data_IF_356021885198
#
_entry.id   IF_356021885198
#
_cell.length_a   1.000
_cell.length_b   1.000
_cell.length_c   1.000
_cell.angle_alpha   90.00
_cell.angle_beta   90.00
_cell.angle_gamma   90.00
#
_symmetry.space_group_name_H-M   'P 1'
#
loop_
_entity.id
_entity.type
_entity.pdbx_description
1 polymer ?
#
# COMPACT_ATOMS: atom_id res chain seq x y z
N UNK A 1 -11.21 -12.98 -11.74
CA UNK A 1 -10.16 -12.59 -11.02
C UNK A 1 -10.06 -11.51 -10.61
N UNK A 2 -10.02 -11.77 -9.02
CA UNK A 2 -10.09 -10.49 -8.17
C UNK A 2 -8.41 -9.61 -7.95
N UNK A 3 -8.98 -8.27 -7.62
CA UNK A 3 -7.93 -7.70 -6.80
C UNK A 3 -8.43 -7.72 -5.32
N UNK A 4 -7.18 -7.74 -4.71
CA UNK A 4 -7.36 -7.99 -3.26
C UNK A 4 -6.80 -6.64 -2.34
N UNK A 5 -7.48 -5.67 -1.32
CA UNK A 5 -6.55 -4.35 -0.86
C UNK A 5 -6.87 -5.84 0.61
N UNK A 6 -5.10 -5.52 1.36
CA UNK A 6 -4.81 -6.02 2.16
C UNK A 6 -4.37 -4.81 3.11
N UNK A 7 -4.80 -4.35 3.75
CA UNK A 7 -4.28 -3.57 5.46
C UNK A 7 -5.20 -3.77 6.53
N UNK A 8 -4.35 -2.37 7.23
CA UNK A 8 -5.11 -1.87 8.58
C UNK A 8 -6.10 -1.62 8.92
N UNK A 9 -7.19 -1.47 9.45
CA UNK A 9 -7.82 -0.52 10.45
C UNK A 9 -7.42 0.06 11.68
N UNK A 10 -7.58 1.54 12.06
CA UNK A 10 -7.33 1.86 13.44
C UNK A 10 -7.98 1.94 14.42
N UNK A 11 -8.07 0.72 14.44
CA UNK A 11 -9.20 -0.07 15.82
C UNK A 11 -8.36 -1.54 16.17
N UNK A 12 -8.06 -1.61 17.46
CA UNK A 12 -7.18 -2.78 17.87
C UNK A 12 -8.80 -3.87 18.35
N UNK A 13 -9.74 -3.46 18.23
CA UNK A 13 -10.55 -4.39 18.33
C UNK A 13 -11.37 -4.90 16.85
N UNK A 14 -11.19 -3.91 15.87
CA UNK A 14 -11.25 -5.02 14.69
C UNK A 14 -10.97 -6.13 14.10
N UNK A 15 -11.99 -7.00 14.06
CA UNK A 15 -11.39 -8.39 13.95
C UNK A 15 -10.81 -8.57 12.71
N UNK A 16 -9.65 -9.49 12.43
CA UNK A 16 -9.21 -10.06 10.74
C UNK A 16 -10.56 -10.69 10.29
N UNK A 17 -10.90 -9.98 8.95
CA UNK A 17 -11.90 -10.32 7.86
C UNK A 17 -11.20 -9.97 6.50
N UNK A 18 -12.45 -11.13 6.10
CA UNK A 18 -11.60 -11.34 4.88
C UNK A 18 -13.39 -11.42 3.59
N UNK A 19 -13.05 -10.84 2.66
CA UNK A 19 -14.57 -10.84 2.02
C UNK A 19 -14.67 -9.65 0.26
N UNK A 20 -15.87 -9.83 0.04
CA UNK A 20 -16.44 -8.46 -0.57
C UNK A 20 -16.63 -7.65 0.15
N UNK A 21 -17.09 -6.20 -0.36
CA UNK A 21 -17.58 -4.94 0.99
C UNK A 21 -18.25 -4.36 0.02
N UNK A 22 -18.87 -3.56 0.10
CA UNK A 22 -20.08 -2.19 -0.44
C UNK A 22 -19.75 -1.13 0.54
N UNK A 23 -19.66 -0.05 -0.66
CA UNK A 23 -19.57 1.42 0.17
C UNK A 23 -21.21 2.04 0.12
N UNK A 24 -21.85 2.63 1.22
CA UNK A 24 -22.99 2.68 1.58
C UNK A 24 -23.08 4.25 2.82
N UNK A 25 -23.63 4.83 2.29
CA UNK A 25 -23.68 6.46 3.18
C UNK A 25 -22.60 6.49 4.13
N UNK A 26 -21.15 6.49 3.25
CA UNK A 26 -20.06 7.06 3.88
C UNK A 26 -19.54 5.86 5.29
N UNK A 27 -19.81 4.64 4.77
CA UNK A 27 -20.03 3.24 5.86
C UNK A 27 -19.77 2.30 4.54
N UNK A 28 -18.16 1.17 5.29
CA UNK A 28 -17.99 0.30 4.54
C UNK A 28 -18.74 -1.19 4.98
N UNK A 29 -19.42 -2.03 4.24
CA UNK A 29 -19.98 -3.35 5.37
C UNK A 29 -19.76 -4.28 4.10
N UNK A 30 -19.10 -5.46 5.48
CA UNK A 30 -18.76 -6.42 5.05
C UNK A 30 -19.77 -7.43 4.62
N UNK A 31 -19.78 -7.01 3.39
CA UNK A 31 -21.00 -8.40 2.65
C UNK A 31 -21.55 -9.55 3.36
N UNK A 32 -20.49 -10.55 4.05
CA UNK A 32 -20.61 -11.73 5.44
C UNK A 32 -21.59 -11.57 6.68
N UNK A 33 -21.73 -10.09 6.49
CA UNK A 33 -22.64 -9.31 8.10
C UNK A 33 -21.66 -9.84 9.22
N UNK A 34 -21.88 -9.41 10.14
CA UNK A 34 -21.01 -9.89 11.60
C UNK A 34 -20.72 -8.78 11.86
N UNK A 35 -20.07 -7.72 11.20
CA UNK A 35 -19.00 -6.90 11.83
C UNK A 35 -19.84 -5.54 11.62
N UNK A 36 -19.11 -3.92 12.69
CA UNK A 36 -20.45 -2.85 12.83
C UNK A 36 -20.00 -2.55 11.14
N UNK A 37 -20.29 -1.74 10.82
CA UNK A 37 -19.85 -0.37 9.48
C UNK A 37 -18.98 -0.17 10.05
N UNK A 38 -17.71 -0.34 9.04
CA UNK A 38 -16.19 0.89 9.05
C UNK A 38 -16.17 2.47 8.49
N UNK A 39 -16.08 2.77 9.22
CA UNK A 39 -16.27 4.24 8.60
C UNK A 39 -15.12 4.78 8.29
N UNK A 40 -15.55 5.23 6.86
CA UNK A 40 -14.60 5.79 5.67
C UNK A 40 -14.09 7.18 5.75
N UNK A 41 -13.03 7.59 6.29
CA UNK A 41 -12.38 8.72 6.93
C UNK A 41 -10.67 8.80 6.80
N UNK A 42 -9.98 7.45 6.98
CA UNK A 42 -8.46 7.70 6.20
C UNK A 42 -8.25 6.29 6.12
N UNK A 43 -7.11 6.20 6.22
CA UNK A 43 -5.89 4.97 6.03
C UNK A 43 -7.14 3.74 4.64
N UNK A 44 -6.56 2.36 5.30
CA UNK A 44 -7.31 1.57 4.38
C UNK A 44 -8.73 1.52 4.61
N UNK A 45 -9.78 1.45 4.75
CA UNK A 45 -10.73 2.11 4.92
C UNK A 45 -11.15 3.09 3.46
N UNK A 46 -10.47 4.15 3.78
CA UNK A 46 -10.60 5.48 2.42
C UNK A 46 -10.44 4.69 1.15
N UNK A 47 -9.19 4.02 1.23
CA UNK A 47 -8.61 3.57 -0.09
C UNK A 47 -9.82 2.31 -0.18
N UNK A 48 -10.35 1.56 0.31
CA UNK A 48 -11.08 0.56 0.13
C UNK A 48 -12.27 1.51 -0.67
N UNK A 49 -13.05 2.23 0.09
CA UNK A 49 -13.63 3.27 -0.61
C UNK A 49 -14.11 3.93 -1.34
N UNK A 50 -13.08 4.71 -1.64
CA UNK A 50 -12.18 4.88 -2.92
C UNK A 50 -12.13 3.64 -4.33
N UNK A 51 -11.65 2.62 -3.76
CA UNK A 51 -11.42 1.81 -4.93
C UNK A 51 -12.89 1.41 -5.39
N UNK A 52 -13.82 1.28 -4.23
CA UNK A 52 -15.34 0.50 -4.70
C UNK A 52 -16.00 1.48 -5.37
N UNK A 53 -15.78 2.69 -5.84
CA UNK A 53 -16.45 3.82 -6.06
C UNK A 53 -15.79 3.67 -7.36
N UNK A 54 -14.54 4.05 -7.82
CA UNK A 54 -14.05 3.79 -9.03
C UNK A 54 -14.46 2.82 -10.07
N UNK A 55 -14.38 1.37 -9.16
CA UNK A 55 -14.65 -0.08 -9.92
C UNK A 55 -16.54 0.43 -10.63
N UNK A 56 -17.21 0.80 -9.12
CA UNK A 56 -18.66 1.06 -10.18
C UNK A 56 -18.97 2.19 -11.23
N UNK A 57 -17.98 2.99 -11.23
CA UNK A 57 -17.91 4.29 -12.05
C UNK A 57 -17.60 3.71 -13.15
N UNK A 58 -16.56 2.45 -13.55
CA UNK A 58 -15.54 2.21 -14.72
C UNK A 58 -15.97 1.02 -14.96
N UNK A 59 -17.71 0.32 -14.22
CA UNK A 59 -18.28 -0.63 -14.18
C UNK A 59 -17.55 -1.91 -14.46
N UNK A 60 -16.33 -2.18 -13.49
CA UNK A 60 -15.27 -3.17 -13.33
C UNK A 60 -15.74 -3.91 -12.33
N UNK A 61 -15.28 -5.08 -12.15
CA UNK A 61 -15.14 -6.25 -11.13
C UNK A 61 -14.42 -5.26 -9.69
N UNK A 62 -15.24 -5.41 -8.42
CA UNK A 62 -14.47 -4.42 -7.13
C UNK A 62 -13.78 -4.86 -6.95
N UNK A 63 -12.78 -5.00 -5.86
CA UNK A 63 -11.80 -5.63 -4.72
C UNK A 63 -12.70 -6.16 -4.03
N UNK A 64 -11.74 -7.10 -3.17
CA UNK A 64 -11.85 -8.04 -2.29
C UNK A 64 -11.27 -7.27 -1.19
N UNK A 65 -11.43 -7.41 -0.07
CA UNK A 65 -10.69 -6.87 1.11
C UNK A 65 -9.89 -7.71 2.07
N UNK A 66 -8.73 -7.60 2.56
CA UNK A 66 -8.52 -8.72 4.03
C UNK A 66 -7.74 -7.57 4.84
N UNK A 67 -8.71 -7.24 5.83
CA UNK A 67 -8.13 -5.95 6.73
C UNK A 67 -8.19 -6.81 8.24
N UNK A 68 -7.23 -6.06 9.13
CA UNK A 68 -7.21 -6.26 10.87
C UNK A 68 -7.05 -4.75 11.45
N UNK A 69 -7.73 -5.27 12.76
CA UNK A 69 -7.45 -3.88 14.05
C UNK A 69 -6.17 -3.78 14.08
N UNK A 70 -5.03 -2.61 13.89
CA UNK A 70 -4.05 -2.29 14.39
C UNK A 70 -3.62 -0.98 14.77
N UNK A 71 -3.46 -0.68 16.18
CA UNK A 71 -3.07 1.06 16.38
C UNK A 71 -1.52 1.23 16.40
N UNK A 72 -1.09 0.38 15.20
CA UNK A 72 0.53 0.92 14.99
C UNK A 72 1.73 0.07 15.96
N UNK A 73 1.17 -0.61 16.92
CA UNK A 73 1.95 -2.08 17.48
C UNK A 73 1.85 -3.31 16.51
N UNK A 74 1.60 -3.31 16.09
CA UNK A 74 2.05 -4.35 14.32
C UNK A 74 0.87 -5.78 14.83
N UNK A 75 0.11 -6.13 15.96
CA UNK A 75 -0.72 -6.85 15.97
C UNK A 75 -1.87 -7.43 14.94
N UNK A 76 -2.56 -6.60 14.57
CA UNK A 76 -3.08 -6.72 13.76
C UNK A 76 -2.42 -6.82 12.38
N UNK A 77 -1.09 -6.22 11.88
CA UNK A 77 -0.34 -6.68 10.26
C UNK A 77 0.07 -7.89 10.78
N UNK A 78 0.60 -8.69 12.16
CA UNK A 78 1.22 -9.87 11.88
C UNK A 78 0.14 -10.92 11.72
N UNK A 79 -1.35 -10.35 11.93
CA UNK A 79 -2.27 -11.22 11.88
C UNK A 79 -2.65 -11.45 9.94
N UNK A 80 -2.52 -10.36 9.45
CA UNK A 80 -2.89 -10.44 8.00
C UNK A 80 -1.23 -10.78 7.40
N UNK A 81 -0.42 -10.85 8.09
CA UNK A 81 0.74 -11.76 7.38
C UNK A 81 0.69 -13.09 7.52
N UNK A 82 0.36 -13.45 8.55
CA UNK A 82 0.05 -15.12 9.08
C UNK A 82 -0.65 -15.83 8.26
N UNK A 83 -2.12 -14.91 7.77
CA UNK A 83 -3.76 -15.38 6.83
C UNK A 83 -2.55 -15.23 5.94
N UNK A 84 -2.12 -14.26 5.14
CA UNK A 84 -1.77 -14.35 3.54
C UNK A 84 -0.27 -15.73 3.53
N UNK A 85 0.26 -15.82 4.35
CA UNK A 85 1.41 -16.82 4.44
C UNK A 85 1.14 -18.74 4.61
N UNK A 86 -0.34 -18.17 5.30
CA UNK A 86 -1.13 -19.73 5.35
C UNK A 86 -1.93 -20.19 4.33
N UNK A 87 -2.24 -18.82 3.02
CA UNK A 87 -3.35 -19.38 2.52
C UNK A 87 -2.98 -19.80 0.68
N UNK A 88 -3.91 -20.98 0.56
CA UNK A 88 -3.97 -21.44 -0.38
C UNK A 88 -5.04 -20.46 -1.11
N UNK A 89 -6.00 -19.71 -0.86
CA UNK A 89 -6.70 -18.78 -1.68
C UNK A 89 -5.92 -17.68 -2.25
N UNK A 90 -4.63 -17.09 -2.61
CA UNK A 90 -3.96 -16.64 -3.06
C UNK A 90 -3.91 -16.75 -4.58
N UNK A 91 -4.63 -18.08 -4.83
CA UNK A 91 -4.51 -18.61 -6.36
C UNK A 91 -5.79 -17.87 -6.86
N UNK A 92 -5.54 -17.57 -7.69
CA UNK A 92 -6.51 -16.31 -9.37
C UNK A 92 -6.43 -14.93 -8.57
N UNK A 93 -6.08 -14.60 -7.51
CA UNK A 93 -6.03 -13.60 -6.83
C UNK A 93 -4.87 -12.61 -8.51
N UNK A 94 -5.90 -11.56 -9.37
CA UNK A 94 -4.58 -10.64 -10.41
C UNK A 94 -3.81 -10.13 -9.27
N UNK A 95 -4.14 -9.02 -8.42
CA UNK A 95 -3.16 -8.08 -7.70
C UNK A 95 -3.61 -8.08 -6.42
N UNK A 96 -2.72 -7.51 -5.84
CA UNK A 96 -2.84 -7.37 -4.36
C UNK A 96 -1.92 -5.70 -3.96
N UNK A 97 -3.18 -5.09 -3.58
CA UNK A 97 -2.31 -3.93 -3.00
C UNK A 97 -2.32 -4.53 -1.07
N UNK A 98 -0.90 -3.69 -0.64
CA UNK A 98 -0.49 -3.90 0.69
C UNK A 98 -0.62 -2.50 1.26
N UNK A 99 -1.15 -2.11 2.68
CA UNK A 99 -1.52 -0.85 2.67
C UNK A 99 -1.53 -0.99 4.45
N UNK A 100 -0.72 0.49 4.54
CA UNK A 100 -0.47 0.46 6.24
C UNK A 100 -0.29 -1.16 6.99
N UNK A 101 0.76 -1.85 6.67
CA UNK A 101 0.78 -2.69 7.36
C UNK A 101 2.20 -2.37 8.34
N UNK A 102 2.21 -2.97 9.22
CA UNK A 102 3.02 -2.54 10.29
C UNK A 102 4.75 -3.62 9.53
N UNK A 103 5.81 -2.78 9.26
CA UNK A 103 7.29 -3.41 8.97
C UNK A 103 7.64 -4.62 9.58
N UNK A 104 7.43 -6.19 9.30
CA UNK A 104 7.87 -7.25 9.99
C UNK A 104 8.83 -8.32 8.69
N UNK A 105 10.20 -8.24 8.83
CA UNK A 105 10.31 -8.69 7.45
C UNK A 105 10.33 -10.47 7.58
N UNK A 106 10.17 -10.65 8.48
CA UNK A 106 9.84 -12.62 8.62
C UNK A 106 8.65 -12.42 7.76
N UNK A 107 7.50 -11.57 8.53
CA UNK A 107 5.82 -11.86 7.81
C UNK A 107 5.72 -11.44 6.68
N UNK A 108 6.92 -10.39 6.14
CA UNK A 108 6.88 -10.32 4.63
C UNK A 108 7.56 -11.33 3.72
N UNK A 109 8.70 -11.70 4.15
CA UNK A 109 9.40 -12.61 3.64
C UNK A 109 8.53 -14.23 2.97
N UNK A 110 7.74 -14.46 4.00
CA UNK A 110 7.15 -15.45 4.13
C UNK A 110 5.57 -15.02 3.42
N UNK A 111 4.87 -14.13 2.87
CA UNK A 111 3.86 -14.02 2.52
C UNK A 111 4.26 -13.93 0.36
N UNK A 112 5.84 -13.18 0.43
CA UNK A 112 6.45 -13.63 -1.12
C UNK A 112 6.46 -14.59 -1.02
N UNK A 113 7.18 -15.83 -0.30
CA UNK A 113 7.30 -16.88 -0.92
C UNK A 113 6.13 -17.71 -0.77
N UNK A 114 4.91 -17.85 -0.28
CA UNK A 114 3.75 -18.07 -0.64
C UNK A 114 2.83 -17.91 -1.61
N UNK A 115 3.61 -16.32 -1.72
CA UNK A 115 2.57 -15.59 -3.28
C UNK A 115 3.49 -16.81 -4.51
N UNK A 116 4.87 -16.58 -4.49
CA UNK A 116 5.49 -17.35 -5.85
C UNK A 116 4.98 -19.30 -5.27
N UNK A 117 4.47 -19.52 -5.00
CA UNK A 117 4.06 -20.75 -4.51
C UNK A 117 2.90 -21.37 -4.91
N UNK A 118 1.79 -20.06 -4.98
CA UNK A 118 0.44 -20.10 -5.15
C UNK A 118 0.09 -20.16 -7.01
N UNK A 119 1.42 -19.98 -7.85
CA UNK A 119 0.90 -19.91 -9.03
C UNK A 119 1.51 -18.92 -9.94
N UNK A 120 0.63 -18.24 -10.80
CA UNK A 120 1.16 -16.98 -11.15
C UNK A 120 1.21 -16.08 -10.77
N UNK A 121 2.58 -14.87 -10.17
CA UNK A 121 2.21 -13.89 -9.59
C UNK A 121 1.58 -12.94 -9.68
N UNK A 122 0.60 -12.13 -9.18
CA UNK A 122 0.06 -10.97 -9.31
C UNK A 122 0.55 -9.98 -9.51
N UNK A 123 0.23 -8.86 -9.45
CA UNK A 123 0.72 -7.83 -9.57
C UNK A 123 0.73 -7.12 -8.04
N UNK A 124 1.56 -6.96 -7.43
CA UNK A 124 2.23 -5.96 -6.19
C UNK A 124 2.03 -4.77 -6.31
N UNK A 125 0.88 -3.98 -5.41
CA UNK A 125 1.51 -3.35 -5.34
C UNK A 125 1.86 -2.88 -3.48
N UNK A 126 2.71 -2.03 -3.26
CA UNK A 126 2.37 -1.50 -1.72
C UNK A 126 2.73 0.11 -1.67
N UNK A 127 2.09 0.19 -0.54
CA UNK A 127 2.35 1.48 -0.44
C UNK A 127 2.67 1.61 1.64
N UNK A 128 3.32 2.60 1.92
CA UNK A 128 3.60 2.85 3.72
C UNK A 128 4.26 2.25 4.20
N UNK A 129 4.33 1.21 5.56
CA UNK A 129 4.89 -0.17 6.18
C UNK A 129 5.31 -1.18 5.18
N UNK A 130 4.19 -1.01 4.55
CA UNK A 130 4.56 -2.49 3.67
C UNK A 130 5.81 -1.83 2.10
N UNK A 131 6.24 -0.67 1.96
CA UNK A 131 6.94 -0.54 0.95
C UNK A 131 8.59 -0.40 1.63
N UNK A 132 8.10 -0.18 3.06
CA UNK A 132 9.34 0.01 3.73
C UNK A 132 9.87 -1.78 3.83
N UNK A 133 9.16 -2.37 4.38
CA UNK A 133 9.52 -3.67 4.90
C UNK A 133 10.26 -4.50 3.28
N UNK A 134 9.54 -3.90 1.97
CA UNK A 134 9.88 -4.51 0.61
C UNK A 134 11.36 -4.39 0.66
N UNK A 135 11.69 -2.67 0.94
CA UNK A 135 13.33 -2.19 0.47
C UNK A 135 13.78 -2.59 1.96
N UNK A 136 13.74 -2.91 3.42
CA UNK A 136 14.88 -3.26 4.09
C UNK A 136 15.02 -5.18 3.99
N UNK A 137 14.03 -5.37 3.14
CA UNK A 137 14.37 -7.06 3.27
C UNK A 137 15.02 -7.37 1.79
N UNK A 138 15.08 -6.37 1.12
CA UNK A 138 15.92 -6.27 -0.04
C UNK A 138 15.16 -6.72 -1.41
N UNK A 139 13.87 -6.71 -0.99
CA UNK A 139 12.98 -7.34 -2.20
C UNK A 139 11.59 -6.70 -3.16
N UNK A 140 12.57 -5.17 -3.01
CA UNK A 140 11.59 -4.09 -3.71
C UNK A 140 11.70 -4.32 -5.26
N UNK A 141 12.23 -4.82 -5.86
CA UNK A 141 11.71 -5.30 -7.32
C UNK A 141 10.99 -6.28 -7.54
N UNK A 142 10.43 -7.45 -6.53
CA UNK A 142 9.52 -7.95 -6.57
C UNK A 142 8.20 -7.70 -6.80
N UNK A 143 8.00 -5.64 -6.44
CA UNK A 143 6.69 -5.27 -5.97
C UNK A 143 6.56 -4.54 -8.17
N UNK A 144 5.74 -4.25 -8.32
CA UNK A 144 5.38 -3.55 -9.45
C UNK A 144 5.05 -2.75 -9.21
N UNK A 145 4.72 -1.38 -8.27
CA UNK A 145 4.21 -0.28 -8.02
C UNK A 145 4.68 -0.14 -6.69
N UNK A 146 5.11 1.14 -6.21
CA UNK A 146 5.48 1.84 -4.92
C UNK A 146 4.44 3.00 -4.84
N UNK A 147 3.93 3.64 -4.13
CA UNK A 147 2.75 4.90 -3.92
C UNK A 147 4.03 5.79 -2.75
N UNK A 148 4.81 6.07 -3.07
CA UNK A 148 5.44 6.95 -2.24
C UNK A 148 5.09 8.61 -2.13
N UNK A 149 5.10 8.97 -0.81
CA UNK A 149 5.25 10.43 -0.66
C UNK A 149 6.90 10.58 -1.12
N UNK A 150 7.28 12.22 -0.72
CA UNK A 150 8.62 12.59 -0.73
C UNK A 150 9.15 12.06 0.52
N UNK A 151 8.75 12.42 1.55
CA UNK A 151 9.61 11.43 2.27
C UNK A 151 9.79 10.38 2.67
N UNK A 152 8.94 9.24 2.17
CA UNK A 152 9.02 7.86 2.15
C UNK A 152 9.85 7.92 0.70
N UNK A 153 10.00 8.54 -0.37
CA UNK A 153 10.95 8.20 -1.61
C UNK A 153 12.43 8.88 -1.17
N UNK A 154 12.49 10.02 -0.58
CA UNK A 154 13.52 10.05 0.14
C UNK A 154 14.31 8.81 1.50
N UNK A 155 13.82 7.99 2.05
CA UNK A 155 13.90 6.48 2.38
C UNK A 155 14.37 5.61 1.39
N UNK A 156 13.44 5.55 0.27
CA UNK A 156 14.07 4.51 -0.77
C UNK A 156 15.49 4.68 -0.63
N UNK A 157 15.46 6.25 -1.21
CA UNK A 157 17.06 6.78 -2.01
C UNK A 157 17.87 6.93 -1.08
N UNK A 158 17.67 5.96 0.43
CA UNK A 158 18.72 6.22 1.11
C UNK A 158 19.33 4.87 1.54
N UNK A 159 20.41 4.81 0.75
CA UNK A 159 20.99 3.37 0.67
C UNK A 159 21.13 2.73 2.12
N UNK A 160 21.71 3.32 3.13
CA UNK A 160 22.24 2.98 4.49
C UNK A 160 21.02 3.41 5.40
N UNK A 161 20.11 3.85 5.50
CA UNK A 161 18.66 4.12 6.09
C UNK A 161 18.35 2.52 6.39
N UNK A 162 18.18 1.88 7.37
CA UNK A 162 17.75 0.49 8.14
C UNK A 162 16.32 0.75 8.58
N UNK A 163 15.90 2.26 8.62
CA UNK A 163 14.46 2.29 8.68
C UNK A 163 13.97 3.88 8.51
N UNK A 164 13.04 4.16 8.07
CA UNK A 164 12.17 5.58 7.81
C UNK A 164 12.94 6.64 8.69
N UNK A 165 13.10 6.59 10.00
CA UNK A 165 13.08 7.41 11.22
C UNK A 165 14.65 7.98 11.23
N UNK A 166 15.67 7.11 10.45
CA UNK A 166 17.04 7.66 10.26
C UNK A 166 17.14 7.98 9.31
N UNK A 167 16.56 7.84 8.30
CA UNK A 167 16.40 8.53 6.67
C UNK A 167 16.78 10.33 7.03
N UNK A 168 17.97 10.84 6.62
CA UNK A 168 18.09 11.88 6.41
C UNK A 168 16.90 12.97 5.72
N UNK A 169 16.27 14.37 5.91
CA UNK A 169 15.50 14.69 5.16
C UNK A 169 14.31 14.09 5.15
N UNK A 170 13.81 12.97 5.81
CA UNK A 170 12.47 12.39 5.81
C UNK A 170 11.20 13.12 6.15
N UNK A 171 11.41 14.48 6.91
CA UNK A 171 10.45 15.11 7.40
C UNK A 171 10.56 16.57 6.47
N UNK A 172 11.90 16.47 6.05
CA UNK A 172 12.17 17.95 4.93
C UNK A 172 12.38 17.51 3.48
N UNK A 173 11.99 16.32 3.10
CA UNK A 173 12.51 16.03 1.84
C UNK A 173 11.30 16.78 0.90
N UNK A 174 10.26 17.67 1.23
CA UNK A 174 8.87 18.82 0.01
C UNK A 174 10.51 19.79 -0.26
N UNK A 175 11.98 19.76 0.02
CA UNK A 175 12.67 20.75 -0.61
C UNK A 175 13.90 20.23 -1.48
N UNK A 176 13.77 18.60 -1.25
CA UNK A 176 14.51 17.57 -2.38
C UNK A 176 14.04 17.58 -3.87
N UNK A 177 15.36 17.50 -4.55
CA UNK A 177 14.94 17.06 -6.00
C UNK A 177 14.47 15.78 -6.53
N UNK A 178 13.18 15.65 -6.66
CA UNK A 178 12.00 14.38 -6.67
C UNK A 178 13.07 13.80 -8.26
N UNK A 179 13.49 14.07 -9.10
CA UNK A 179 14.46 13.64 -9.77
C UNK A 179 15.62 12.78 -9.19
N UNK A 180 16.34 13.10 -8.71
CA UNK A 180 17.66 13.15 -7.86
C UNK A 180 17.28 11.87 -7.15
N UNK A 181 16.26 11.44 -6.07
CA UNK A 181 15.47 11.11 -4.91
C UNK A 181 15.57 9.54 -6.18
N UNK A 182 14.43 10.02 -7.14
CA UNK A 182 14.17 8.55 -8.33
C UNK A 182 15.40 7.99 -8.50
N UNK A 183 16.54 8.54 -9.23
CA UNK A 183 17.65 8.25 -9.49
C UNK A 183 18.21 7.18 -8.48
N UNK A 184 18.33 7.74 -7.39
CA UNK A 184 18.94 6.57 -6.15
C UNK A 184 18.32 5.79 -5.82
N UNK A 185 16.81 5.79 -5.97
CA UNK A 185 16.41 4.84 -5.53
C UNK A 185 16.19 3.56 -6.42
N UNK A 186 16.50 3.71 -7.76
CA UNK A 186 16.44 2.78 -8.91
C UNK A 186 17.96 2.08 -8.93
N UNK A 187 19.23 2.98 -8.73
CA UNK A 187 20.45 2.97 -8.37
C UNK A 187 20.65 1.96 -7.49
N UNK A 188 20.31 1.99 -6.15
CA UNK A 188 20.13 1.22 -5.43
C UNK A 188 19.32 -0.19 -5.22
N UNK A 189 18.34 -0.09 -6.08
CA UNK A 189 17.33 -1.86 -6.12
C UNK A 189 16.30 -1.20 -4.85
N UNK A 190 16.13 -0.19 -4.30
CA UNK A 190 15.13 0.23 -3.40
C UNK A 190 13.71 0.46 -4.29
N UNK A 191 13.36 0.50 -5.43
CA UNK A 191 12.27 1.30 -6.00
C UNK A 191 11.32 -0.30 -6.89
N UNK A 192 10.45 -0.61 -6.70
CA UNK A 192 9.74 -0.94 -7.30
C UNK A 192 9.72 -0.76 -8.58
N UNK A 193 9.18 -1.59 -9.77
CA UNK A 193 9.35 -1.63 -11.27
C UNK A 193 8.63 0.03 -11.66
N UNK A 194 7.78 0.74 -11.26
CA UNK A 194 6.98 1.69 -11.09
C UNK A 194 6.79 2.58 -9.70
N UNK A 195 6.61 3.78 -9.68
CA UNK A 195 6.40 4.53 -8.57
C UNK A 195 5.52 5.78 -8.88
N UNK A 196 4.54 5.96 -7.82
CA UNK A 196 3.57 6.73 -8.20
C UNK A 196 4.07 7.94 -6.99
N UNK A 197 4.90 8.93 -7.35
CA UNK A 197 5.19 9.74 -6.13
C UNK A 197 4.44 11.00 -6.11
N UNK A 198 3.41 10.61 -4.85
CA UNK A 198 2.46 11.67 -4.36
C UNK A 198 2.84 12.70 -3.86
N UNK A 199 2.29 14.00 -4.25
CA UNK A 199 2.47 15.56 -4.11
C UNK A 199 1.87 16.39 -4.13
N UNK A 200 1.89 17.44 -4.38
CA UNK A 200 1.53 18.18 -5.16
C UNK A 200 0.99 18.50 -7.03
N UNK A 201 1.93 17.96 -7.19
CA UNK A 201 2.54 17.42 -8.13
C UNK A 201 2.66 16.19 -8.10
N UNK A 202 1.59 14.83 -8.46
CA UNK A 202 2.13 13.68 -8.77
C UNK A 202 2.97 13.19 -9.58
N UNK A 203 4.38 12.28 -9.63
CA UNK A 203 4.49 11.90 -10.64
C UNK A 203 4.37 10.40 -10.83
N UNK A 204 4.57 9.68 -12.29
CA UNK A 204 4.47 8.48 -12.49
C UNK A 204 5.78 8.37 -13.24
N UNK A 205 6.73 7.14 -12.78
CA UNK A 205 7.99 6.92 -12.52
C UNK A 205 7.92 5.05 -13.57
N UNK A 206 8.67 4.94 -14.55
CA UNK A 206 9.00 3.83 -14.64
C UNK A 206 10.32 3.76 -14.97
N UNK A 207 10.97 2.32 -13.91
CA UNK A 207 12.41 2.75 -14.36
C UNK A 207 13.45 3.56 -14.22
N UNK A 208 13.06 4.17 -13.26
CA UNK A 208 13.77 5.70 -13.20
C UNK A 208 13.25 6.93 -14.94
N UNK A 209 12.40 6.20 -15.43
CA UNK A 209 11.87 7.47 -16.18
C UNK A 209 11.02 7.93 -15.85
N UNK A 210 10.44 9.03 -16.08
CA UNK A 210 9.29 9.65 -15.78
C UNK A 210 8.54 9.62 -17.05
N UNK A 211 7.46 9.20 -16.93
CA UNK A 211 6.08 9.24 -17.77
C UNK A 211 4.98 10.00 -18.16
N UNK A 212 5.02 10.55 -16.66
CA UNK A 212 3.84 11.59 -16.82
C UNK A 212 3.71 12.15 -15.63
N UNK A 213 2.76 13.69 -14.95
CA UNK A 213 2.85 14.04 -14.09
C UNK A 213 0.98 14.34 -14.19
N UNK A 214 0.61 14.35 -12.77
CA UNK A 214 -0.89 14.95 -12.67
C UNK A 214 -0.83 15.83 -11.35
N UNK A 215 -1.40 16.93 -12.04
CA UNK A 215 -1.65 17.73 -10.91
C UNK A 215 -3.14 18.39 -10.49
N UNK A 216 -3.93 18.11 -9.80
CA UNK A 216 -5.33 18.73 -9.27
C UNK A 216 -4.96 19.34 -7.84
N UNK A 217 -5.36 20.76 -7.79
CA UNK A 217 -5.36 21.66 -7.17
C UNK A 217 -6.00 21.05 -5.69
N UNK A 218 -7.33 20.52 -5.89
CA UNK A 218 -8.63 20.54 -5.27
C UNK A 218 -8.20 18.86 -4.23
N UNK A 219 -7.55 18.49 -5.27
CA UNK A 219 -7.18 17.04 -4.57
C UNK A 219 -5.96 17.74 -3.67
N UNK A 220 -4.93 18.42 -4.02
CA UNK A 220 -3.76 18.42 -2.98
C UNK A 220 -4.40 19.18 -1.57
N UNK A 221 -5.53 20.08 -1.75
CA UNK A 221 -5.91 20.73 -0.83
C UNK A 221 -6.52 19.74 0.20
N UNK A 222 -6.34 18.93 0.11
CA UNK A 222 -7.16 18.01 0.96
C UNK A 222 -6.04 17.46 1.75
N UNK A 223 -4.90 17.14 1.64
CA UNK A 223 -3.43 16.85 1.70
C UNK A 223 -3.36 16.82 3.31
N UNK A 224 -3.63 18.17 4.36
CA UNK A 224 -3.35 18.10 5.36
C UNK A 224 -4.69 17.71 6.41
N UNK A 225 -5.82 17.41 5.61
CA UNK A 225 -6.88 16.06 6.19
C UNK A 225 -6.53 14.79 6.13
N UNK A 226 -5.41 14.91 5.24
CA UNK A 226 -5.32 12.91 4.75
C UNK A 226 -6.39 12.14 3.72
N UNK A 227 -6.58 13.22 2.83
CA UNK A 227 -7.43 12.81 1.86
C UNK A 227 -6.93 12.91 0.26
N UNK A 228 -5.17 12.47 0.39
CA UNK A 228 -4.50 12.14 -0.66
C UNK A 228 -4.32 10.59 -0.62
#
# INVERSE_FOLDING_TARGET
>A
MAWMICGTVPDASFPLTGGRWRLDGGFLHAEGGGIAPLSVQRGTPALLGTALLTCETLGVEPPTALLAGDTGNGDGSRKLYSRLAASPSLSGVRGITFHYLFPDLDGHNRVLMALEEAGPKPVLVADAGFMYVAKMSGYADAYDLFTPDAGELAFLADEKAPHPFYTRGFLLAADEDIPSLVERAYQHGNAARFLLIKGKVDHLVEGGRFLGDVSEPQVAALEPIGGT
#
